data_IF_173076824585
#
_entry.id   IF_173076824585
#
_cell.length_a   1.000
_cell.length_b   1.000
_cell.length_c   1.000
_cell.angle_alpha   90.00
_cell.angle_beta   90.00
_cell.angle_gamma   90.00
#
_symmetry.space_group_name_H-M   'P 1'
#
loop_
_entity.id
_entity.type
_entity.pdbx_description
1 polymer ?
#
# COMPACT_ATOMS: atom_id res chain seq x y z
N UNK A 1 10.89 -1.43 14.29
CA UNK A 1 9.91 -1.22 15.92
C UNK A 1 9.23 -2.36 16.63
N UNK A 2 9.52 -2.22 18.02
CA UNK A 2 9.31 -3.46 18.88
C UNK A 2 7.97 -3.14 19.83
N UNK A 3 6.62 -4.10 19.69
CA UNK A 3 5.98 -3.45 21.01
C UNK A 3 5.67 -5.29 20.77
N UNK A 4 5.68 -5.43 22.69
CA UNK A 4 5.29 -6.17 23.13
C UNK A 4 6.74 -7.53 22.01
N UNK A 5 6.26 -8.62 21.52
CA UNK A 5 6.61 -9.63 20.86
C UNK A 5 7.29 -9.54 19.14
N UNK A 6 7.01 -8.65 19.13
CA UNK A 6 6.65 -8.34 17.45
C UNK A 6 7.21 -6.67 17.10
N UNK A 7 8.22 -7.48 16.33
CA UNK A 7 8.64 -5.98 15.12
C UNK A 7 7.85 -5.72 14.45
N UNK A 8 7.62 -4.79 14.17
CA UNK A 8 6.93 -3.71 13.49
C UNK A 8 7.77 -3.03 11.61
N UNK A 9 7.39 -3.26 10.75
CA UNK A 9 8.11 -2.69 9.37
C UNK A 9 7.01 -1.13 9.60
N UNK A 10 8.02 -0.30 9.17
CA UNK A 10 7.59 0.96 9.47
C UNK A 10 8.08 1.74 8.32
N UNK A 11 6.93 2.86 7.33
CA UNK A 11 7.24 3.56 6.37
C UNK A 11 7.52 5.35 6.38
N UNK A 12 7.91 6.24 6.25
CA UNK A 12 7.86 7.74 6.00
C UNK A 12 7.75 7.44 4.38
N UNK A 13 6.85 9.02 4.58
CA UNK A 13 6.68 9.25 2.88
C UNK A 13 6.61 10.15 2.80
N UNK A 14 7.83 11.53 2.21
CA UNK A 14 7.73 13.01 2.79
C UNK A 14 7.41 14.06 1.34
N UNK A 15 6.41 14.86 1.55
CA UNK A 15 5.95 15.34 0.47
C UNK A 15 6.85 17.07 0.54
N UNK A 16 7.65 17.08 -0.50
CA UNK A 16 7.96 18.69 -0.56
C UNK A 16 7.11 19.60 0.14
N UNK A 17 5.78 19.55 0.34
CA UNK A 17 5.00 20.64 0.34
C UNK A 17 4.33 20.04 1.44
N UNK A 18 2.75 20.97 1.86
CA UNK A 18 2.09 20.94 2.87
C UNK A 18 0.97 20.50 2.20
N UNK A 19 0.06 19.68 3.01
CA UNK A 19 -0.65 19.14 2.46
C UNK A 19 -2.45 19.54 2.80
N UNK A 20 -3.27 19.50 2.16
CA UNK A 20 -4.97 19.72 2.52
C UNK A 20 -5.02 20.86 2.80
N UNK A 21 -5.41 22.00 3.76
CA UNK A 21 -5.43 23.36 3.89
C UNK A 21 -3.95 23.88 4.75
N UNK A 22 -3.28 23.26 4.28
CA UNK A 22 -1.59 24.00 3.99
C UNK A 22 -0.25 23.54 3.05
N UNK A 23 -1.28 23.21 1.91
CA UNK A 23 -0.98 22.95 0.66
C UNK A 23 -0.06 24.57 -0.37
N UNK A 24 -0.67 25.65 0.53
CA UNK A 24 -0.43 26.93 0.31
C UNK A 24 0.67 27.67 1.46
N UNK A 25 1.14 26.50 2.52
CA UNK A 25 1.76 27.35 3.22
C UNK A 25 3.34 27.39 2.87
N UNK A 26 4.12 28.67 2.89
CA UNK A 26 5.87 28.72 2.83
C UNK A 26 6.49 27.62 3.42
N UNK A 27 7.23 27.22 2.83
CA UNK A 27 8.21 26.29 3.37
C UNK A 27 7.58 25.24 4.24
N UNK A 28 6.34 24.67 3.73
CA UNK A 28 5.70 23.62 4.45
C UNK A 28 6.15 22.18 3.95
N UNK A 29 6.39 21.45 4.65
CA UNK A 29 6.39 19.96 3.75
C UNK A 29 5.42 19.05 4.68
N UNK A 30 5.21 17.74 4.47
CA UNK A 30 4.17 16.86 4.83
C UNK A 30 4.74 15.37 4.82
N UNK A 31 4.71 14.49 6.17
CA UNK A 31 5.42 13.31 6.22
C UNK A 31 4.03 12.10 6.87
N UNK A 32 3.94 11.60 5.76
CA UNK A 32 2.68 9.79 5.66
C UNK A 32 3.75 9.13 6.07
N UNK A 33 3.10 8.68 7.70
CA UNK A 33 3.70 7.34 8.70
C UNK A 33 2.66 6.48 8.54
N UNK A 34 3.78 5.23 8.30
CA UNK A 34 3.06 3.73 7.48
C UNK A 34 3.10 2.76 8.88
N UNK A 35 2.49 2.17 9.12
CA UNK A 35 2.51 1.08 9.57
C UNK A 35 2.51 -0.02 8.53
N UNK A 36 3.97 -0.58 8.43
CA UNK A 36 3.38 -1.45 7.39
C UNK A 36 3.05 -3.07 8.05
N UNK A 37 2.24 -4.29 7.46
CA UNK A 37 2.16 -5.30 8.06
C UNK A 37 1.14 -5.00 9.55
N UNK A 38 0.32 -4.30 9.61
CA UNK A 38 -0.33 -4.36 11.17
C UNK A 38 -0.96 -5.48 11.32
N UNK A 39 -1.21 -5.86 12.60
CA UNK A 39 -1.97 -6.72 13.08
C UNK A 39 -3.25 -6.54 12.77
N UNK A 40 -3.87 -5.50 12.54
CA UNK A 40 -5.18 -5.22 12.33
C UNK A 40 -5.74 -6.00 10.63
N UNK A 41 -6.94 -6.62 10.75
CA UNK A 41 -7.22 -7.24 8.88
C UNK A 41 -8.71 -6.48 9.45
N UNK A 42 -8.94 -7.03 7.98
CA UNK A 42 -11.08 -6.83 7.79
C UNK A 42 -10.64 -7.73 6.40
N UNK A 43 -12.27 -8.04 6.14
CA UNK A 43 -12.62 -9.11 5.12
C UNK A 43 -13.69 -7.70 3.79
N UNK A 44 -13.31 -8.37 2.64
CA UNK A 44 -14.21 -7.45 1.50
C UNK A 44 -15.39 -8.69 0.96
N UNK A 45 -16.35 -8.01 1.75
CA UNK A 45 -17.75 -9.16 1.44
C UNK A 45 -18.64 -8.34 0.38
N UNK A 46 -19.36 -9.39 -1.15
CA UNK A 46 -20.35 -9.22 -1.66
C UNK A 46 -21.72 -9.08 -0.92
N UNK A 47 -22.58 -8.44 -0.50
CA UNK A 47 -24.21 -9.24 -0.23
C UNK A 47 -25.08 -8.50 -1.46
N UNK A 48 -25.98 -9.45 -1.14
CA UNK A 48 -26.84 -9.81 -2.45
C UNK A 48 -28.42 -8.78 -1.61
N UNK A 49 -27.92 -8.08 -0.86
CA UNK A 49 -29.28 -6.52 -0.29
C UNK A 49 -29.53 -6.16 -1.26
N UNK A 50 -30.80 -5.55 -1.71
CA UNK A 50 -31.04 -4.82 -2.56
C UNK A 50 -31.91 -3.67 -2.24
N UNK A 51 -31.67 -3.53 -1.12
CA UNK A 51 -32.41 -2.10 -0.30
C UNK A 51 -30.74 -1.14 0.49
N UNK A 52 -30.79 -0.36 -0.54
CA UNK A 52 -29.95 0.90 -0.75
C UNK A 52 -28.83 0.67 0.38
N UNK A 53 -27.31 0.55 -0.47
CA UNK A 53 -25.95 0.43 0.05
C UNK A 53 -25.56 -0.15 -0.70
N UNK A 54 -24.67 -0.06 -1.62
CA UNK A 54 -23.44 -0.92 -2.22
C UNK A 54 -23.09 -1.73 -1.53
N UNK A 55 -23.78 -2.90 -2.86
CA UNK A 55 -23.36 -4.39 -2.91
C UNK A 55 -22.04 -4.87 -2.11
N UNK A 56 -21.27 -4.03 -1.93
CA UNK A 56 -19.85 -4.58 -1.99
C UNK A 56 -19.31 -3.43 -0.70
N UNK A 57 -18.81 -4.35 0.12
CA UNK A 57 -18.48 -3.98 1.58
C UNK A 57 -16.75 -4.17 1.92
N UNK A 58 -15.99 -2.82 1.76
CA UNK A 58 -14.52 -3.10 2.12
C UNK A 58 -14.03 -3.13 3.33
N UNK A 59 -14.75 -3.00 4.64
CA UNK A 59 -14.62 -3.17 5.57
C UNK A 59 -15.94 -4.21 6.36
N UNK A 60 -15.92 -5.36 6.16
CA UNK A 60 -16.79 -6.06 6.71
C UNK A 60 -16.94 -6.00 7.74
N UNK A 61 -15.88 -6.11 8.55
CA UNK A 61 -16.14 -6.41 10.42
C UNK A 61 -15.54 -4.92 10.77
N UNK A 62 -15.17 -3.80 9.59
CA UNK A 62 -14.78 -2.69 10.47
C UNK A 62 -13.38 -2.84 10.82
N UNK A 63 -12.47 -3.45 11.08
CA UNK A 63 -11.94 -3.63 12.13
C UNK A 63 -9.99 -3.75 10.99
N UNK A 64 -10.48 -3.22 10.08
CA UNK A 64 -9.07 -2.78 9.05
C UNK A 64 -7.78 -1.89 9.48
N UNK A 65 -8.18 -1.07 10.30
CA UNK A 65 -7.04 -0.29 11.12
C UNK A 65 -7.20 0.25 12.28
N UNK A 66 -5.90 -0.30 13.09
CA UNK A 66 -6.04 -0.30 14.41
C UNK A 66 -6.84 -0.69 15.72
N UNK A 67 -7.08 -1.47 15.19
CA UNK A 67 -8.20 -2.69 15.99
C UNK A 67 -7.52 -3.31 16.94
N UNK A 68 -6.19 -3.21 16.69
CA UNK A 68 -5.62 -3.90 17.83
C UNK A 68 -4.53 -2.70 18.54
N UNK A 69 -4.62 -2.85 20.17
CA UNK A 69 -3.67 -1.61 20.55
C UNK A 69 -2.63 -1.53 20.35
N UNK A 70 -1.81 -2.63 20.05
CA UNK A 70 -0.59 -2.45 19.80
C UNK A 70 0.17 -1.60 18.26
N UNK A 71 -0.49 -2.06 17.32
CA UNK A 71 -0.98 -1.06 16.09
C UNK A 71 -1.56 0.44 16.30
N UNK A 72 -1.71 0.40 17.30
CA UNK A 72 -1.96 2.02 17.75
C UNK A 72 -0.31 2.05 18.20
N UNK A 73 -0.16 1.49 19.11
CA UNK A 73 0.86 2.10 20.40
C UNK A 73 2.16 2.08 19.31
N UNK A 74 2.54 1.15 18.47
CA UNK A 74 3.58 1.06 17.45
C UNK A 74 3.40 2.64 16.25
N UNK A 75 2.64 3.16 16.04
CA UNK A 75 2.19 4.29 15.09
C UNK A 75 2.25 5.38 16.08
N UNK A 76 2.20 5.93 17.76
CA UNK A 76 2.23 6.40 18.66
C UNK A 76 3.91 6.89 19.10
N UNK A 77 4.62 5.89 19.32
CA UNK A 77 5.98 5.46 19.27
C UNK A 77 6.88 6.01 18.24
N UNK A 78 6.11 5.52 16.91
CA UNK A 78 6.94 5.86 15.53
C UNK A 78 6.69 7.69 15.24
N UNK A 79 5.37 7.94 15.12
CA UNK A 79 5.51 9.55 15.19
C UNK A 79 5.87 10.41 16.16
N UNK A 80 5.94 9.87 17.67
CA UNK A 80 6.82 10.53 18.51
C UNK A 80 8.47 10.73 17.90
N UNK A 81 8.85 9.37 17.42
CA UNK A 81 10.38 9.43 16.99
C UNK A 81 10.79 10.29 15.74
N UNK A 82 10.02 10.12 14.70
CA UNK A 82 9.99 10.90 13.63
C UNK A 82 9.35 12.67 13.15
N UNK A 83 8.38 12.98 14.96
CA UNK A 83 8.24 14.69 14.95
C UNK A 83 9.09 15.09 15.60
N UNK A 84 9.89 14.05 16.68
CA UNK A 84 11.34 14.35 17.55
C UNK A 84 12.21 14.82 16.74
N UNK A 85 13.07 14.03 15.87
CA UNK A 85 13.83 14.16 14.78
C UNK A 85 14.06 15.43 14.31
N UNK A 86 13.10 15.22 13.12
CA UNK A 86 12.28 16.96 12.37
C UNK A 86 12.27 17.95 13.56
N UNK A 87 11.77 17.94 14.51
CA UNK A 87 11.92 19.78 15.54
C UNK A 87 13.68 19.25 16.06
N UNK A 88 13.99 18.69 15.95
CA UNK A 88 15.59 18.54 16.26
C UNK A 88 16.72 19.06 15.50
N UNK A 89 16.00 18.95 14.05
CA UNK A 89 16.71 19.39 13.19
C UNK A 89 16.25 20.70 12.42
N UNK A 90 15.20 21.50 12.90
CA UNK A 90 14.91 22.95 12.93
C UNK A 90 13.64 23.04 12.31
N UNK A 91 12.41 21.66 12.17
CA UNK A 91 11.24 21.80 12.14
C UNK A 91 10.15 22.48 13.15
N UNK A 92 8.95 23.03 12.35
CA UNK A 92 8.44 23.25 13.77
C UNK A 92 7.00 22.18 13.38
N UNK A 93 6.59 21.54 14.52
CA UNK A 93 5.17 20.82 14.08
C UNK A 93 3.87 21.71 14.25
N UNK A 94 3.07 21.30 12.89
CA UNK A 94 2.43 22.49 12.31
C UNK A 94 0.86 21.82 13.64
N UNK A 95 0.23 20.37 13.47
CA UNK A 95 -0.87 19.88 14.00
C UNK A 95 -0.92 19.36 15.25
N UNK A 96 0.04 20.38 15.87
CA UNK A 96 -0.05 20.36 17.67
C UNK A 96 1.12 21.24 18.12
N UNK A 97 0.58 22.29 18.76
CA UNK A 97 1.28 22.98 19.68
C UNK A 97 2.51 22.68 21.07
N UNK A 98 2.36 21.31 21.49
CA UNK A 98 3.50 20.79 21.79
C UNK A 98 3.75 19.17 21.57
N UNK A 99 5.09 19.16 21.78
CA UNK A 99 5.76 18.27 20.79
C UNK A 99 5.85 17.01 21.95
N UNK A 100 5.20 16.88 23.28
CA UNK A 100 5.72 15.99 23.81
C UNK A 100 5.09 14.71 23.86
N UNK A 101 5.57 13.77 24.23
CA UNK A 101 5.02 11.55 23.89
C UNK A 101 3.76 11.77 23.88
N UNK A 102 3.32 12.31 24.83
CA UNK A 102 1.70 12.42 25.44
C UNK A 102 0.67 12.93 24.53
N UNK A 103 1.14 14.68 23.66
CA UNK A 103 0.38 15.26 23.44
C UNK A 103 0.68 14.52 21.58
N UNK A 104 1.69 14.00 21.23
CA UNK A 104 1.71 13.21 20.02
C UNK A 104 0.97 11.82 19.84
N UNK A 105 1.04 11.30 20.73
CA UNK A 105 0.15 9.80 21.30
C UNK A 105 -1.18 10.43 21.27
N UNK A 106 -2.20 11.39 21.82
CA UNK A 106 -3.03 11.74 21.60
C UNK A 106 -3.38 11.93 20.41
N UNK A 107 -2.55 12.79 19.87
CA UNK A 107 -3.13 13.90 18.26
C UNK A 107 -2.98 12.61 17.36
N UNK A 108 -2.23 11.15 17.22
CA UNK A 108 -1.92 10.11 16.24
C UNK A 108 -3.57 9.50 16.84
N UNK A 109 -3.95 9.30 17.79
CA UNK A 109 -5.10 8.29 18.29
C UNK A 109 -6.39 9.57 17.52
N UNK A 110 -6.50 10.70 17.59
CA UNK A 110 -7.31 11.41 17.11
C UNK A 110 -7.68 11.47 15.39
N UNK A 111 -6.16 11.09 14.80
CA UNK A 111 -6.28 11.62 13.14
C UNK A 111 -5.62 10.47 12.83
N UNK A 112 -5.22 9.16 13.43
CA UNK A 112 -5.13 7.85 12.44
C UNK A 112 -5.95 7.38 11.57
N UNK A 113 -5.72 6.55 10.74
CA UNK A 113 -6.85 5.76 10.35
C UNK A 113 -7.38 6.51 8.64
N UNK A 114 -6.45 7.43 7.96
CA UNK A 114 -7.02 7.75 7.02
C UNK A 114 -6.45 7.05 5.67
N UNK A 115 -6.67 6.91 4.56
CA UNK A 115 -6.00 5.97 2.95
C UNK A 115 -4.97 6.22 2.59
N UNK A 116 -4.47 4.83 2.73
CA UNK A 116 -2.87 5.21 1.99
C UNK A 116 -2.96 4.61 0.40
N UNK A 117 -4.32 4.05 -0.05
CA UNK A 117 -4.56 3.41 -0.92
C UNK A 117 -3.49 2.10 -1.96
N UNK A 118 -2.73 1.51 -0.65
CA UNK A 118 -1.95 0.34 -0.85
C UNK A 118 -2.42 -0.71 -0.31
N UNK A 119 -3.90 -1.34 -0.90
CA UNK A 119 -4.63 -2.53 -0.62
C UNK A 119 -4.16 -3.73 -1.22
N UNK A 120 -4.00 -4.66 -0.36
CA UNK A 120 -3.62 -6.26 -0.90
C UNK A 120 -3.87 -7.42 -0.13
N UNK A 121 -3.56 -8.52 -0.34
CA UNK A 121 -3.99 -9.74 0.81
C UNK A 121 -5.23 -10.52 0.61
N UNK A 122 -6.39 -9.81 -0.42
CA UNK A 122 -8.08 -10.53 -0.08
C UNK A 122 -7.90 -11.33 -0.74
N UNK A 123 -6.71 -12.11 -1.56
CA UNK A 123 -6.62 -13.69 -2.24
C UNK A 123 -5.07 -13.65 -2.27
N UNK A 124 -4.88 -14.03 -1.07
CA UNK A 124 -3.23 -14.53 -0.99
C UNK A 124 -2.98 -15.88 -1.04
N UNK A 125 -1.53 -15.78 -2.10
CA UNK A 125 -0.73 -16.80 -2.33
C UNK A 125 0.16 -17.43 -1.26
N UNK A 126 0.01 -18.78 -1.32
CA UNK A 126 0.95 -19.38 -0.45
C UNK A 126 1.45 -20.88 -1.14
N UNK A 127 2.62 -21.56 -0.83
CA UNK A 127 3.54 -22.68 -1.62
C UNK A 127 3.00 -24.04 -0.26
N UNK A 128 2.18 -23.53 0.39
CA UNK A 128 2.01 -24.56 2.20
C UNK A 128 0.56 -24.97 1.53
N UNK A 129 0.91 -26.11 1.20
CA UNK A 129 -0.68 -26.79 0.92
C UNK A 129 -1.52 -27.05 2.10
N UNK A 130 -0.87 -27.12 3.17
CA UNK A 130 -1.77 -27.06 4.63
C UNK A 130 -2.55 -25.75 4.86
N UNK A 131 -2.17 -24.90 4.45
CA UNK A 131 -2.30 -23.04 4.66
C UNK A 131 -3.91 -23.47 3.57
N UNK A 132 -5.20 -23.77 4.38
CA UNK A 132 -6.66 -23.51 4.35
C UNK A 132 -6.85 -22.21 4.05
N UNK A 133 -6.17 -21.35 4.76
CA UNK A 133 -6.48 -19.63 3.99
C UNK A 133 -6.06 -19.14 2.59
N UNK A 134 -5.18 -20.03 2.09
CA UNK A 134 -4.62 -19.36 0.64
C UNK A 134 -5.64 -19.48 -0.53
N UNK A 135 -5.55 -18.17 -1.17
CA UNK A 135 -6.43 -18.37 -2.21
C UNK A 135 -6.20 -18.84 -3.22
N UNK A 136 -4.69 -18.18 -3.68
CA UNK A 136 -3.92 -19.11 -4.65
C UNK A 136 -2.39 -19.90 -4.66
N UNK A 137 -2.40 -20.51 -5.45
CA UNK A 137 -1.26 -21.68 -5.34
C UNK A 137 0.23 -20.26 -5.31
N UNK A 138 1.60 -21.17 -5.03
CA UNK A 138 2.50 -20.31 -5.43
C UNK A 138 2.75 -20.11 -6.87
N UNK A 139 1.92 -20.30 -7.76
CA UNK A 139 1.81 -19.94 -9.81
C UNK A 139 0.89 -19.06 -9.41
N UNK A 140 0.56 -18.66 -8.61
CA UNK A 140 -0.70 -17.81 -8.24
C UNK A 140 -2.00 -18.15 -8.88
N UNK A 141 -1.98 -19.64 -9.33
CA UNK A 141 -3.57 -20.44 -9.90
C UNK A 141 -4.43 -20.31 -8.69
N UNK A 142 -5.58 -20.25 -8.86
CA UNK A 142 -6.88 -20.21 -7.99
C UNK A 142 -7.08 -21.52 -7.33
N UNK A 143 -7.49 -21.72 -6.19
CA UNK A 143 -7.38 -23.27 -5.78
C UNK A 143 -8.43 -23.71 -6.08
N UNK A 144 -8.35 -25.19 -6.45
CA UNK A 144 -9.57 -25.37 -6.95
C UNK A 144 -10.01 -25.50 -8.40
N UNK A 145 -8.87 -24.70 -9.16
CA UNK A 145 -9.15 -24.27 -10.67
C UNK A 145 -8.28 -25.10 -11.56
N UNK A 146 -8.12 -25.10 -13.02
CA UNK A 146 -7.54 -25.43 -13.41
C UNK A 146 -6.81 -24.25 -14.94
N UNK A 147 -7.17 -23.13 -14.91
CA UNK A 147 -6.98 -22.05 -15.82
C UNK A 147 -6.78 -20.56 -15.37
N UNK A 148 -7.54 -20.49 -13.94
CA UNK A 148 -7.75 -19.08 -13.18
C UNK A 148 -6.46 -19.02 -12.79
N UNK A 149 -5.83 -17.23 -13.13
CA UNK A 149 -5.05 -17.01 -12.10
C UNK A 149 -5.03 -15.24 -11.79
N UNK A 150 -4.30 -15.34 -10.85
CA UNK A 150 -4.40 -13.56 -10.57
C UNK A 150 -3.23 -12.96 -10.02
N UNK A 151 -3.10 -11.74 -10.89
CA UNK A 151 -1.87 -11.11 -10.64
C UNK A 151 -1.71 -9.52 -10.40
N UNK A 152 -2.69 -9.27 -9.27
CA UNK A 152 -2.53 -8.42 -9.02
C UNK A 152 -2.34 -7.95 -7.10
N UNK A 153 -2.40 -6.94 -6.43
CA UNK A 153 -1.91 -7.41 -5.25
C UNK A 153 -2.75 -7.50 -4.75
N UNK A 154 -3.99 -8.29 -4.64
CA UNK A 154 -5.12 -9.26 -3.85
C UNK A 154 -3.92 -10.31 -3.43
N UNK A 155 -2.60 -11.10 -3.99
CA UNK A 155 -1.88 -12.04 -4.03
C UNK A 155 -0.86 -11.34 -2.91
N UNK A 156 -0.94 -10.36 -2.39
CA UNK A 156 0.43 -10.10 -1.14
C UNK A 156 -0.21 -9.70 0.11
N UNK A 157 0.88 -11.25 0.64
CA UNK A 157 0.57 -11.49 1.89
C UNK A 157 0.77 -10.54 3.35
N UNK A 158 2.20 -9.87 2.86
CA UNK A 158 3.25 -8.49 3.26
C UNK A 158 3.65 -8.35 2.51
N UNK A 159 4.04 -6.34 2.91
CA UNK A 159 4.77 -5.72 1.91
C UNK A 159 5.59 -4.74 3.04
N UNK A 160 6.90 -3.76 3.10
CA UNK A 160 7.54 -3.66 3.79
C UNK A 160 7.37 -1.84 3.08
N UNK A 161 7.24 -1.45 1.60
CA UNK A 161 6.83 -0.52 1.18
C UNK A 161 6.07 -0.24 0.35
N UNK A 162 5.60 0.85 -0.37
CA UNK A 162 4.33 1.15 -1.42
C UNK A 162 4.14 0.12 -2.48
N UNK A 163 3.52 -0.39 -2.17
CA UNK A 163 3.20 -1.64 -3.49
C UNK A 163 3.63 -1.74 -4.82
N UNK A 164 3.71 -0.77 -5.25
CA UNK A 164 3.44 -0.40 -6.80
C UNK A 164 4.67 -1.10 -7.51
N UNK A 165 5.85 -1.20 -6.71
CA UNK A 165 7.29 -2.26 -7.18
C UNK A 165 6.10 -4.16 -7.43
N UNK A 166 5.86 -4.25 -6.26
CA UNK A 166 5.12 -5.38 -5.83
C UNK A 166 4.47 -5.88 -6.60
N UNK A 167 3.27 -4.91 -7.07
CA UNK A 167 2.22 -5.04 -7.64
C UNK A 167 2.88 -5.78 -9.56
N UNK A 168 3.81 -4.42 -9.49
CA UNK A 168 4.26 -4.97 -10.96
C UNK A 168 5.34 -6.01 -11.04
N UNK A 169 5.87 -6.34 -10.51
CA UNK A 169 6.48 -7.92 -9.63
C UNK A 169 5.52 -9.08 -10.04
N UNK A 170 4.32 -9.19 -9.01
CA UNK A 170 3.63 -9.82 -9.40
C UNK A 170 2.75 -10.21 -10.70
N UNK A 171 2.24 -9.17 -11.75
CA UNK A 171 1.92 -8.71 -12.65
C UNK A 171 2.77 -9.94 -13.74
N UNK A 172 4.63 -9.29 -13.68
CA UNK A 172 5.33 -9.80 -14.64
C UNK A 172 5.78 -11.86 -13.97
N UNK A 173 5.46 -11.88 -12.81
CA UNK A 173 5.43 -13.59 -12.70
C UNK A 173 4.63 -13.94 -12.42
N UNK A 174 3.32 -13.63 -12.75
CA UNK A 174 1.92 -14.74 -13.31
C UNK A 174 2.15 -14.62 -14.55
N UNK A 175 2.66 -13.63 -15.74
CA UNK A 175 2.86 -13.91 -17.02
C UNK A 175 3.75 -14.84 -17.54
N UNK A 176 4.88 -14.90 -16.37
CA UNK A 176 5.67 -16.09 -16.46
C UNK A 176 4.97 -17.48 -16.62
N UNK A 177 4.31 -17.52 -15.12
CA UNK A 177 3.97 -18.83 -14.98
C UNK A 177 2.63 -19.76 -15.78
N UNK A 178 2.02 -18.11 -16.94
CA UNK A 178 0.88 -18.59 -17.55
C UNK A 178 1.67 -19.18 -18.72
N UNK A 179 2.72 -18.62 -19.39
CA UNK A 179 3.58 -19.18 -20.32
C UNK A 179 4.10 -20.46 -20.38
N UNK A 180 4.57 -20.77 -18.93
CA UNK A 180 5.31 -22.01 -18.84
C UNK A 180 4.34 -23.47 -18.32
N UNK A 181 3.05 -23.11 -17.65
CA UNK A 181 2.35 -24.19 -17.68
C UNK A 181 1.03 -24.02 -18.08
N UNK A 182 0.65 -23.43 -19.26
CA UNK A 182 -0.53 -23.37 -20.13
C UNK A 182 -0.08 -23.23 -21.77
N UNK A 183 1.54 -22.88 -21.55
CA UNK A 183 1.78 -23.11 -23.09
C UNK A 183 2.89 -23.23 -23.39
N UNK A 184 3.68 -24.33 -22.43
CA UNK A 184 4.78 -24.85 -22.32
C UNK A 184 6.14 -23.74 -23.23
N UNK A 185 6.39 -22.30 -22.51
CA UNK A 185 6.47 -21.78 -23.15
C UNK A 185 7.60 -21.05 -21.73
N UNK A 186 8.81 -21.32 -22.16
CA UNK A 186 9.93 -20.72 -21.11
C UNK A 186 10.56 -18.92 -21.55
N UNK A 187 9.31 -18.50 -20.80
CA UNK A 187 9.88 -16.96 -20.93
C UNK A 187 11.13 -16.76 -20.45
N UNK A 188 12.15 -16.34 -21.59
CA UNK A 188 13.68 -16.33 -21.46
C UNK A 188 13.75 -15.05 -20.63
N UNK A 189 14.17 -14.89 -19.56
CA UNK A 189 14.71 -13.64 -19.10
C UNK A 189 15.59 -12.97 -19.72
N UNK A 190 15.32 -11.64 -20.80
CA UNK A 190 16.23 -11.03 -21.36
C UNK A 190 16.82 -9.93 -20.01
N UNK A 191 17.59 -10.83 -19.39
CA UNK A 191 18.91 -10.12 -18.97
C UNK A 191 20.18 -10.72 -20.37
N UNK A 192 19.42 -9.75 -21.58
CA UNK A 192 20.74 -9.52 -22.55
C UNK A 192 21.65 -8.58 -21.86
N UNK A 193 22.83 -8.86 -21.40
CA UNK A 193 23.91 -8.18 -20.97
C UNK A 193 24.10 -6.99 -22.46
N UNK A 194 24.32 -5.59 -21.75
CA UNK A 194 24.13 -4.64 -22.59
C UNK A 194 25.93 -4.21 -23.49
N UNK A 195 26.27 -5.26 -23.91
CA UNK A 195 27.01 -5.04 -25.13
C UNK A 195 26.68 -3.86 -25.66
N UNK A 196 26.94 -2.48 -25.81
CA UNK A 196 26.54 -1.24 -26.50
C UNK A 196 27.02 -1.27 -27.91
N UNK A 197 25.96 -0.61 -28.61
CA UNK A 197 26.13 -0.05 -29.68
C UNK A 197 25.13 1.28 -29.83
N UNK A 198 25.81 2.07 -29.96
CA UNK A 198 25.25 3.51 -30.55
C UNK A 198 24.62 3.44 -31.98
N UNK A 199 23.49 3.77 -31.95
CA UNK A 199 22.26 4.16 -32.83
C UNK A 199 21.51 5.55 -33.02
N UNK A 200 21.69 6.20 -33.83
CA UNK A 200 20.72 7.19 -33.92
C UNK A 200 19.31 7.46 -34.20
N UNK A 201 18.54 8.73 -33.67
CA UNK A 201 17.10 9.06 -33.89
C UNK A 201 16.60 8.84 -35.28
N UNK A 202 15.17 8.67 -35.13
CA UNK A 202 14.32 9.23 -35.46
C UNK A 202 13.26 9.05 -35.20
N UNK A 203 12.54 10.29 -34.68
CA UNK A 203 11.38 10.87 -34.35
C UNK A 203 10.03 10.07 -34.89
N UNK A 204 9.26 9.51 -34.64
CA UNK A 204 7.61 9.97 -35.80
C UNK A 204 6.67 9.71 -34.76
N UNK A 205 6.01 10.83 -35.12
CA UNK A 205 4.75 11.17 -34.49
C UNK A 205 3.22 11.29 -35.16
N UNK A 206 2.80 10.36 -33.85
CA UNK A 206 1.27 9.82 -34.39
C UNK A 206 0.50 8.89 -33.41
N UNK A 207 -0.54 9.52 -33.27
CA UNK A 207 -1.49 10.36 -33.33
C UNK A 207 -2.53 9.92 -32.26
N UNK A 208 -3.69 10.36 -32.05
CA UNK A 208 -4.71 10.54 -31.20
C UNK A 208 -5.10 8.97 -31.16
N UNK A 209 -5.65 8.19 -29.87
CA UNK A 209 -6.94 7.35 -29.53
C UNK A 209 -7.13 7.33 -28.22
N UNK A 210 -8.64 8.40 -28.36
CA UNK A 210 -9.36 8.87 -27.35
C UNK A 210 -9.76 7.57 -26.77
N UNK A 211 -9.80 7.27 -25.37
CA UNK A 211 -10.24 6.13 -24.31
C UNK A 211 -12.01 7.37 -23.83
N UNK A 212 -12.82 6.47 -24.68
CA UNK A 212 -13.99 6.69 -24.44
C UNK A 212 -14.51 5.83 -22.96
N UNK A 213 -15.28 5.89 -21.93
CA UNK A 213 -15.92 5.60 -20.56
C UNK A 213 -15.52 4.35 -20.36
N UNK A 214 -15.24 4.01 -19.37
CA UNK A 214 -15.46 3.32 -18.52
C UNK A 214 -15.10 3.82 -16.84
N UNK A 215 -16.34 4.64 -16.78
CA UNK A 215 -16.39 4.73 -14.80
C UNK A 215 -16.47 3.77 -14.38
N UNK A 216 -15.96 3.14 -13.23
CA UNK A 216 -16.09 2.23 -12.28
C UNK A 216 -15.28 2.30 -11.14
N UNK A 217 -16.05 3.59 -10.51
CA UNK A 217 -15.35 4.09 -9.21
C UNK A 217 -15.33 3.19 -8.16
N UNK A 218 -14.47 2.10 -8.19
CA UNK A 218 -14.47 1.05 -6.68
C UNK A 218 -13.30 2.07 -5.38
N UNK A 219 -14.16 2.56 -4.66
CA UNK A 219 -13.26 3.14 -3.88
C UNK A 219 -13.05 2.42 -2.92
N UNK A 220 -11.85 2.45 -2.48
CA UNK A 220 -10.97 1.10 -1.94
C UNK A 220 -10.16 2.13 -0.81
N UNK A 221 -9.73 1.54 0.27
CA UNK A 221 -9.13 2.41 1.95
C UNK A 221 -8.33 1.33 2.68
N UNK A 222 -7.55 1.75 2.93
CA UNK A 222 -6.21 1.11 4.28
C UNK A 222 -5.47 2.40 4.71
N UNK A 223 -4.98 2.39 5.69
CA UNK A 223 -4.59 2.93 7.13
C UNK A 223 -3.42 4.05 6.53
N UNK A 224 -3.74 5.64 6.64
CA UNK A 224 -3.03 6.91 6.54
C UNK A 224 -2.65 7.87 7.46
N UNK A 225 -1.78 7.62 8.36
CA UNK A 225 -1.47 8.72 8.92
C UNK A 225 -0.43 10.09 8.33
N UNK A 226 -1.07 11.89 8.49
CA UNK A 226 -0.37 12.69 7.73
C UNK A 226 -0.07 13.33 8.74
N UNK A 227 1.26 14.03 8.72
CA UNK A 227 1.82 14.92 9.69
C UNK A 227 2.50 16.17 9.12
N UNK A 228 2.27 17.26 9.41
CA UNK A 228 2.68 18.35 8.56
C UNK A 228 3.57 19.43 9.18
N UNK A 229 4.68 19.72 9.05
CA UNK A 229 5.94 20.21 9.46
C UNK A 229 6.35 21.27 8.37
N UNK A 230 6.85 22.53 9.26
CA UNK A 230 7.89 24.07 8.79
C UNK A 230 8.62 24.04 8.88
N UNK A 231 9.89 24.37 8.08
CA UNK A 231 10.92 24.50 7.55
C UNK A 231 11.58 25.77 8.41
N UNK A 232 12.37 26.12 8.93
CA UNK A 232 12.59 27.80 9.51
C UNK A 232 14.18 27.97 7.88
#
# INVERSE_FOLDING_TARGET
MTVGDREYDLQTTVLPHGFADSYETENAYSMSLFVNNPESRDSISVSSSSSNSSPFNVATNGSWYLSTANDLQVLQQYAYKMIRAAVAAGSSFLDTKSTTAASIAAWVKANAGSVTHHFGGSCYTSSDTSDTKRCADEKFKVIGTSNIYVSDASLMKEGTVNPYGFVMYIGHQAAKNILQEAFATVATDDTSSSNGASGNASASNSSNGGFSGMEAMCRITLVSLLVLLLLH
#
